data_IF_991059913800
#
_entry.id   IF_991059913800
#
_cell.length_a   1.000
_cell.length_b   1.000
_cell.length_c   1.000
_cell.angle_alpha   90.00
_cell.angle_beta   90.00
_cell.angle_gamma   90.00
#
_symmetry.space_group_name_H-M   'P 1'
#
loop_
_entity.id
_entity.type
_entity.pdbx_description
1 polymer ?
#
# COMPACT_ATOMS: atom_id res chain seq x y z
N UNK A 1 -21.13 -18.76 40.78
CA UNK A 1 -20.38 -20.07 40.92
C UNK A 1 -19.04 -19.62 39.88
N UNK A 2 -18.00 -19.51 40.92
CA UNK A 2 -16.81 -19.38 40.18
C UNK A 2 -16.27 -20.86 39.22
N UNK A 3 -16.18 -20.11 37.96
CA UNK A 3 -16.25 -21.49 36.40
C UNK A 3 -14.96 -21.82 36.45
N UNK A 4 -14.23 -22.22 38.13
CA UNK A 4 -13.14 -22.59 38.45
C UNK A 4 -13.23 -24.22 38.20
N UNK A 5 -11.80 -24.43 37.10
CA UNK A 5 -11.08 -25.53 36.64
C UNK A 5 -12.16 -26.76 35.79
N UNK A 6 -12.47 -26.30 35.01
CA UNK A 6 -12.50 -27.26 33.75
C UNK A 6 -11.41 -27.85 33.41
N UNK A 7 -11.35 -29.26 33.56
CA UNK A 7 -10.82 -30.38 32.61
C UNK A 7 -10.04 -29.35 31.67
N UNK A 8 -8.28 -30.13 31.38
CA UNK A 8 -8.04 -28.93 30.61
C UNK A 8 -8.63 -29.92 28.74
N UNK A 9 -8.81 -31.64 28.73
CA UNK A 9 -9.36 -32.05 27.84
C UNK A 9 -10.53 -31.24 27.29
N UNK A 10 -11.43 -30.88 28.44
CA UNK A 10 -12.67 -29.79 27.96
C UNK A 10 -12.53 -28.68 27.51
N UNK A 11 -11.57 -28.26 28.08
CA UNK A 11 -11.42 -26.56 27.73
C UNK A 11 -10.68 -26.63 26.45
N UNK A 12 -9.77 -27.99 25.76
CA UNK A 12 -9.36 -28.05 24.90
C UNK A 12 -10.62 -28.37 23.82
N UNK A 13 -11.17 -29.06 24.33
CA UNK A 13 -12.59 -29.39 23.44
C UNK A 13 -13.17 -28.05 23.02
N UNK A 14 -13.63 -27.20 23.59
CA UNK A 14 -13.91 -26.11 23.84
C UNK A 14 -13.25 -25.09 23.23
N UNK A 15 -12.61 -24.90 23.03
CA UNK A 15 -11.32 -24.10 22.40
C UNK A 15 -11.44 -24.38 20.92
N UNK A 16 -11.31 -25.70 20.24
CA UNK A 16 -11.60 -26.35 19.33
C UNK A 16 -13.28 -26.03 18.51
N UNK A 17 -14.02 -26.33 19.04
CA UNK A 17 -15.16 -25.97 19.47
C UNK A 17 -15.80 -24.26 19.11
N UNK A 18 -15.00 -23.81 19.69
CA UNK A 18 -14.87 -22.05 19.76
C UNK A 18 -14.62 -20.92 18.23
N UNK A 19 -13.48 -21.58 17.55
CA UNK A 19 -12.58 -21.38 16.94
C UNK A 19 -13.69 -21.29 15.49
N UNK A 20 -14.64 -21.76 14.56
CA UNK A 20 -15.33 -21.79 13.34
C UNK A 20 -16.95 -21.18 14.03
N UNK A 21 -17.39 -20.75 15.40
CA UNK A 21 -18.22 -20.24 16.22
C UNK A 21 -17.95 -18.78 16.80
N UNK A 22 -16.69 -18.12 16.88
CA UNK A 22 -16.46 -16.85 17.41
C UNK A 22 -17.32 -15.94 16.88
N UNK A 23 -17.91 -15.92 15.44
CA UNK A 23 -18.65 -15.02 15.02
C UNK A 23 -20.44 -15.03 15.46
N UNK A 24 -20.72 -16.40 15.64
CA UNK A 24 -21.95 -16.93 16.42
C UNK A 24 -22.17 -16.62 17.91
N UNK A 25 -21.02 -16.35 18.28
CA UNK A 25 -20.92 -16.18 19.99
C UNK A 25 -20.62 -14.53 20.44
N UNK A 26 -19.96 -14.34 19.46
CA UNK A 26 -19.55 -12.54 19.61
C UNK A 26 -21.28 -12.42 19.12
N UNK A 27 -22.24 -12.20 18.38
CA UNK A 27 -23.73 -12.43 18.12
C UNK A 27 -24.44 -12.76 19.46
N UNK A 28 -24.80 -13.96 19.78
CA UNK A 28 -25.57 -14.64 20.63
C UNK A 28 -25.39 -13.51 21.96
N UNK A 29 -23.68 -12.88 22.21
CA UNK A 29 -23.97 -12.06 23.54
C UNK A 29 -24.66 -11.43 23.26
N UNK A 30 -24.25 -10.45 22.15
CA UNK A 30 -24.87 -8.99 22.15
C UNK A 30 -26.92 -9.35 22.04
N UNK A 31 -27.20 -10.46 21.87
CA UNK A 31 -28.70 -10.71 21.66
C UNK A 31 -28.97 -11.11 23.03
N UNK A 32 -28.16 -11.90 24.19
CA UNK A 32 -28.21 -12.02 25.26
C UNK A 32 -27.77 -11.45 26.18
N UNK A 33 -28.03 -10.70 27.36
CA UNK A 33 -27.65 -10.21 28.47
C UNK A 33 -27.58 -11.04 29.60
N UNK A 34 -27.76 -12.45 29.78
CA UNK A 34 -27.43 -13.13 31.02
C UNK A 34 -26.47 -14.19 30.07
N UNK A 35 -26.72 -14.60 28.92
CA UNK A 35 -25.35 -15.25 28.21
C UNK A 35 -24.07 -14.39 28.19
N UNK A 36 -23.81 -13.80 28.28
CA UNK A 36 -23.15 -12.40 27.73
C UNK A 36 -21.85 -12.56 28.74
N UNK A 37 -22.05 -12.89 29.81
CA UNK A 37 -21.01 -12.88 31.23
C UNK A 37 -20.24 -14.03 30.96
N UNK A 38 -21.37 -14.95 31.04
CA UNK A 38 -20.54 -16.38 30.93
C UNK A 38 -19.99 -16.86 29.13
N UNK A 39 -20.52 -16.62 28.16
CA UNK A 39 -19.60 -16.74 27.36
C UNK A 39 -18.71 -15.86 26.97
N UNK A 40 -18.78 -14.45 27.53
CA UNK A 40 -17.68 -13.84 27.25
C UNK A 40 -16.31 -14.52 27.88
N UNK A 41 -16.37 -14.47 29.43
CA UNK A 41 -15.94 -15.50 30.41
C UNK A 41 -14.94 -16.35 29.89
N UNK A 42 -15.55 -17.34 29.18
CA UNK A 42 -15.10 -18.49 27.98
C UNK A 42 -14.41 -17.69 27.30
N UNK A 43 -14.80 -17.33 26.70
CA UNK A 43 -14.06 -16.73 25.10
C UNK A 43 -12.55 -16.34 25.82
N UNK A 44 -12.76 -15.39 26.78
CA UNK A 44 -11.79 -14.85 27.25
C UNK A 44 -10.26 -15.47 28.22
N UNK A 45 -11.07 -16.63 28.42
CA UNK A 45 -10.23 -17.38 29.51
C UNK A 45 -9.56 -18.27 28.40
N UNK A 46 -10.11 -18.94 27.06
CA UNK A 46 -9.54 -19.68 25.99
C UNK A 46 -8.48 -18.44 25.15
N UNK A 47 -8.75 -17.50 24.86
CA UNK A 47 -7.57 -16.49 24.55
C UNK A 47 -6.79 -16.35 25.48
N UNK A 48 -6.86 -15.85 26.57
CA UNK A 48 -5.26 -16.20 27.53
C UNK A 48 -4.57 -17.54 27.64
N UNK A 49 -5.06 -18.80 27.32
CA UNK A 49 -4.61 -19.64 27.30
C UNK A 49 -4.02 -20.51 25.61
N UNK A 50 -4.77 -20.27 25.03
CA UNK A 50 -5.06 -20.71 23.28
C UNK A 50 -4.53 -19.71 22.62
N UNK A 51 -3.36 -19.47 21.87
CA UNK A 51 -2.86 -18.56 21.03
C UNK A 51 -3.48 -18.24 19.80
N UNK A 52 -3.70 -19.61 19.63
CA UNK A 52 -4.79 -19.86 17.89
C UNK A 52 -6.32 -19.14 18.33
N UNK A 53 -6.85 -19.37 19.02
CA UNK A 53 -8.13 -19.30 19.62
C UNK A 53 -7.81 -17.48 19.86
N UNK A 54 -7.18 -16.75 20.16
CA UNK A 54 -6.72 -15.32 20.28
C UNK A 54 -6.75 -14.57 18.74
N UNK A 55 -5.64 -15.12 18.29
CA UNK A 55 -5.70 -15.30 16.80
C UNK A 55 -6.78 -15.26 15.57
N UNK A 56 -7.83 -15.95 15.78
CA UNK A 56 -8.98 -15.86 14.85
C UNK A 56 -10.27 -15.04 15.81
N UNK A 57 -9.86 -15.12 16.93
CA UNK A 57 -11.15 -13.86 17.42
C UNK A 57 -10.26 -12.67 17.04
N UNK A 58 -9.30 -12.26 16.83
CA UNK A 58 -8.72 -11.22 16.51
C UNK A 58 -8.48 -10.90 14.83
N UNK A 59 -8.96 -11.62 14.06
CA UNK A 59 -8.83 -11.83 12.81
C UNK A 59 -10.37 -11.42 12.28
N UNK A 60 -11.18 -12.36 13.30
CA UNK A 60 -12.79 -12.05 12.91
C UNK A 60 -13.14 -10.98 13.70
N UNK A 61 -12.93 -10.18 14.58
CA UNK A 61 -13.06 -8.44 15.31
C UNK A 61 -11.90 -7.43 14.10
N UNK A 62 -11.43 -7.96 13.48
CA UNK A 62 -10.79 -7.05 12.46
C UNK A 62 -11.45 -6.92 10.85
N UNK A 63 -11.84 -8.54 10.89
CA UNK A 63 -12.60 -8.60 9.35
C UNK A 63 -14.51 -7.48 9.55
N UNK A 64 -15.11 -8.08 10.97
CA UNK A 64 -16.42 -7.30 11.24
C UNK A 64 -16.04 -5.83 11.40
N UNK A 65 -14.92 -5.54 11.66
CA UNK A 65 -14.89 -4.04 12.40
C UNK A 65 -15.50 -4.00 13.77
N UNK A 66 -15.66 -4.80 14.57
CA UNK A 66 -15.87 -5.34 15.91
C UNK A 66 -14.93 -4.50 16.99
N UNK A 67 -15.45 -3.00 17.17
CA UNK A 67 -14.46 -2.60 18.04
C UNK A 67 -14.70 -2.63 19.20
N UNK A 68 -16.02 -3.40 19.88
CA UNK A 68 -16.31 -3.77 21.20
C UNK A 68 -15.46 -5.05 21.48
N UNK A 69 -15.39 -5.86 20.61
CA UNK A 69 -14.75 -7.17 20.66
C UNK A 69 -13.02 -6.80 21.16
N UNK A 70 -12.51 -6.44 20.02
CA UNK A 70 -11.03 -5.69 20.42
C UNK A 70 -10.61 -4.98 21.76
N UNK A 71 -11.75 -4.55 22.04
CA UNK A 71 -11.59 -3.80 23.57
C UNK A 71 -11.81 -4.83 24.37
N UNK A 72 -12.18 -5.62 24.42
CA UNK A 72 -12.49 -6.92 25.14
C UNK A 72 -11.33 -7.51 24.96
N UNK A 73 -10.64 -8.00 23.52
CA UNK A 73 -9.77 -8.61 23.69
C UNK A 73 -8.11 -8.33 24.39
N UNK A 74 -8.43 -6.83 23.88
CA UNK A 74 -6.83 -5.95 24.66
C UNK A 74 -6.69 -6.13 26.32
N UNK A 75 -8.37 -5.89 26.75
CA UNK A 75 -8.37 -6.41 28.09
C UNK A 75 -7.62 -7.31 28.67
N UNK A 76 -7.82 -8.43 28.03
CA UNK A 76 -7.44 -9.77 28.47
C UNK A 76 -5.83 -9.61 28.12
N UNK A 77 -4.82 -9.28 27.48
CA UNK A 77 -3.74 -8.84 27.00
C UNK A 77 -3.34 -10.43 26.46
N UNK A 78 -3.98 -10.63 25.57
CA UNK A 78 -4.22 -11.14 24.27
C UNK A 78 -2.55 -10.92 23.43
N UNK A 79 -2.10 -11.60 22.67
CA UNK A 79 -0.66 -11.28 22.20
C UNK A 79 -1.78 -10.81 20.79
N UNK A 80 -1.83 -9.70 20.48
CA UNK A 80 -2.82 -8.99 19.78
C UNK A 80 -2.75 -8.62 18.66
N UNK A 81 -0.77 -8.08 18.88
CA UNK A 81 0.35 -7.96 17.64
C UNK A 81 0.65 -8.45 16.62
N UNK A 82 0.21 -10.10 16.73
CA UNK A 82 0.76 -11.31 16.18
C UNK A 82 0.20 -11.36 14.51
N UNK A 83 1.01 -11.68 13.73
CA UNK A 83 0.35 -12.28 12.55
C UNK A 83 -0.29 -12.92 12.65
N UNK A 84 -1.59 -12.78 11.58
CA UNK A 84 -2.32 -14.10 10.89
C UNK A 84 -2.71 -13.76 9.57
N UNK A 85 -3.75 -14.32 9.21
CA UNK A 85 -3.66 -14.98 7.65
C UNK A 85 -2.33 -14.23 6.71
N UNK A 86 -1.70 -14.82 5.74
CA UNK A 86 -0.88 -14.37 5.08
C UNK A 86 0.32 -13.63 5.89
N UNK A 87 0.88 -13.63 7.22
CA UNK A 87 1.55 -13.12 7.95
C UNK A 87 0.88 -11.55 8.11
N UNK A 88 0.22 -11.01 8.02
CA UNK A 88 -0.57 -9.55 8.13
C UNK A 88 -1.07 -9.51 9.56
N UNK A 89 -0.04 -8.47 10.05
CA UNK A 89 -1.11 -7.81 11.54
C UNK A 89 -2.36 -6.73 11.33
N UNK A 90 -2.96 -7.03 12.48
CA UNK A 90 -4.78 -5.92 12.38
C UNK A 90 -4.58 -4.87 11.65
N UNK A 91 -3.41 -4.30 12.18
CA UNK A 91 -3.15 -2.76 11.15
C UNK A 91 -3.30 -3.10 9.86
N UNK A 92 -2.56 -3.68 9.35
CA UNK A 92 -2.12 -4.40 7.65
C UNK A 92 -4.06 -4.17 7.38
N UNK A 93 -4.54 -5.07 7.48
CA UNK A 93 -5.82 -5.42 7.05
C UNK A 93 -6.96 -3.98 7.56
N UNK A 94 -6.80 -3.26 8.44
CA UNK A 94 -7.69 -2.59 8.93
C UNK A 94 -7.23 -0.95 7.54
N UNK A 95 -5.73 -1.04 7.59
CA UNK A 95 -5.37 -0.38 6.70
C UNK A 95 -5.75 -0.23 4.97
N UNK A 96 -5.76 -1.52 4.45
CA UNK A 96 -6.08 -2.51 3.31
C UNK A 96 -7.44 -2.25 3.44
N UNK A 97 -8.52 -2.39 4.11
CA UNK A 97 -9.71 -2.17 3.82
C UNK A 97 -10.44 -0.64 4.11
N UNK A 98 -9.44 -0.14 4.32
CA UNK A 98 -10.11 1.81 4.78
C UNK A 98 -10.87 1.63 5.91
N UNK A 99 -10.46 1.26 6.88
CA UNK A 99 -11.76 0.92 8.17
C UNK A 99 -10.94 2.32 9.21
N UNK A 100 -10.88 3.42 8.91
CA UNK A 100 -10.21 4.29 9.72
C UNK A 100 -10.61 4.30 11.60
N UNK A 101 -12.00 3.95 11.64
CA UNK A 101 -12.17 4.06 13.08
C UNK A 101 -11.78 2.77 13.71
N UNK A 102 -11.42 1.35 12.90
CA UNK A 102 -10.71 0.21 13.39
C UNK A 102 -9.03 0.78 13.56
N UNK A 103 -8.79 1.47 12.56
CA UNK A 103 -6.98 1.60 12.82
C UNK A 103 -6.80 2.82 14.00
N UNK A 104 -7.54 3.84 14.14
CA UNK A 104 -7.45 4.80 15.16
C UNK A 104 -7.73 3.60 15.98
N UNK A 105 -8.53 2.84 16.42
CA UNK A 105 -8.41 2.18 17.69
C UNK A 105 -7.33 1.35 18.45
N UNK A 106 -6.93 0.30 17.03
CA UNK A 106 -5.84 -0.36 17.13
C UNK A 106 -4.49 0.44 17.13
N UNK A 107 -4.15 1.42 17.35
CA UNK A 107 -3.24 2.82 17.50
C UNK A 107 -3.35 3.15 18.80
N UNK A 108 -4.66 3.20 19.14
CA UNK A 108 -4.89 3.53 20.76
C UNK A 108 -4.08 2.32 21.52
N UNK A 109 -5.07 1.04 21.21
CA UNK A 109 -5.17 -0.07 22.10
C UNK A 109 -3.53 -0.17 22.31
N UNK A 110 -2.85 -0.62 21.18
CA UNK A 110 -1.73 -1.10 20.57
C UNK A 110 -0.33 0.01 20.51
N UNK A 111 -0.47 1.47 20.36
CA UNK A 111 0.49 1.97 20.37
C UNK A 111 1.10 2.00 18.90
N UNK A 112 2.35 2.97 18.83
CA UNK A 112 3.30 2.95 17.70
C UNK A 112 3.81 1.57 16.87
N UNK A 113 3.93 0.32 17.72
CA UNK A 113 4.29 -1.63 17.48
C UNK A 113 3.26 -2.05 16.58
N UNK A 114 2.46 -1.62 16.40
CA UNK A 114 0.86 -1.87 16.16
C UNK A 114 1.56 -1.43 14.12
N UNK A 115 2.66 -0.36 13.93
CA UNK A 115 2.25 -0.07 12.22
C UNK A 115 3.99 -0.40 12.00
N UNK A 116 4.70 -2.03 12.62
CA UNK A 116 5.64 -3.16 11.91
C UNK A 116 5.22 -3.32 10.63
N UNK A 117 6.28 -3.31 10.26
CA UNK A 117 5.70 -4.48 8.61
C UNK A 117 5.65 -5.95 9.37
N UNK A 118 4.85 -6.65 7.97
CA UNK A 118 4.98 -7.91 8.06
C UNK A 118 5.59 -8.46 7.91
N UNK A 119 5.64 -9.77 8.27
CA UNK A 119 7.01 -10.63 8.15
C UNK A 119 7.03 -11.72 6.82
N UNK A 120 6.87 -10.74 5.51
CA UNK A 120 6.88 -11.37 4.26
C UNK A 120 7.95 -10.87 3.25
N UNK A 121 8.05 -11.32 2.59
CA UNK A 121 9.24 -11.02 1.21
C UNK A 121 8.06 -10.23 0.26
N UNK A 122 7.92 -8.70 0.17
CA UNK A 122 8.17 -7.83 0.45
C UNK A 122 7.58 -7.71 1.89
N UNK A 123 8.34 -7.03 2.91
CA UNK A 123 7.64 -6.79 4.28
C UNK A 123 6.48 -5.24 3.93
N UNK A 124 5.83 -5.43 3.75
CA UNK A 124 5.29 -3.99 3.17
C UNK A 124 4.34 -3.36 4.50
N UNK A 125 4.08 -2.03 4.78
CA UNK A 125 3.74 -1.63 6.14
C UNK A 125 2.42 -1.16 5.91
N UNK A 126 1.72 -0.63 7.15
CA UNK A 126 0.24 -0.49 6.83
C UNK A 126 -0.06 0.67 6.11
N UNK A 127 1.29 1.49 6.03
CA UNK A 127 0.69 2.87 5.12
C UNK A 127 0.84 2.61 3.88
N UNK A 128 1.84 1.50 3.25
CA UNK A 128 1.91 0.94 1.84
C UNK A 128 0.28 0.37 1.19
N UNK A 129 -0.51 -0.50 1.96
CA UNK A 129 -1.63 -0.65 2.06
C UNK A 129 -2.75 0.63 1.99
N UNK A 130 -2.87 1.07 2.47
CA UNK A 130 -4.05 2.59 2.87
C UNK A 130 -3.04 3.50 1.57
N UNK A 131 -2.06 3.35 1.34
CA UNK A 131 -1.48 4.61 0.34
C UNK A 131 -1.93 3.44 -1.26
N UNK A 132 -1.48 2.37 -1.50
CA UNK A 132 -2.01 1.76 -2.48
C UNK A 132 -3.38 1.49 -3.04
N UNK A 133 -4.25 1.70 -1.74
CA UNK A 133 -5.93 1.56 -1.87
C UNK A 133 -6.91 3.08 -1.70
N UNK A 134 -6.14 4.34 -2.13
CA UNK A 134 -6.32 5.43 -1.75
C UNK A 134 -6.77 5.86 -0.13
N UNK A 135 -6.49 5.19 0.74
CA UNK A 135 -6.84 5.26 2.03
C UNK A 135 -6.30 6.75 2.53
N UNK A 136 -6.16 8.01 1.76
CA UNK A 136 -6.23 9.62 2.59
C UNK A 136 -5.77 9.86 3.63
N UNK A 137 -7.15 9.53 4.54
CA UNK A 137 -7.20 9.44 6.06
C UNK A 137 -6.13 8.47 6.91
N UNK A 138 -5.96 7.53 6.52
CA UNK A 138 -5.14 6.63 7.21
C UNK A 138 -4.17 6.78 6.72
N UNK A 139 -3.12 6.78 5.70
CA UNK A 139 -2.20 7.31 5.01
C UNK A 139 -1.58 8.39 6.17
N UNK A 140 -2.67 9.66 6.12
CA UNK A 140 -1.96 10.73 7.22
C UNK A 140 -2.01 10.84 8.41
N UNK A 141 -2.85 9.26 8.95
CA UNK A 141 -2.66 8.77 10.20
C UNK A 141 -1.11 8.21 10.78
N UNK A 142 -0.81 7.56 10.01
CA UNK A 142 0.34 6.59 9.97
C UNK A 142 1.44 7.43 9.63
N UNK A 143 1.57 8.36 8.79
CA UNK A 143 2.54 9.37 8.26
C UNK A 143 3.18 9.85 9.58
N UNK A 144 1.99 10.46 10.56
CA UNK A 144 3.07 10.78 12.00
C UNK A 144 3.37 9.97 13.03
N UNK A 145 3.48 8.60 12.80
CA UNK A 145 3.98 7.31 13.55
C UNK A 145 5.61 7.58 12.43
N UNK A 146 6.44 6.99 13.61
CA UNK A 146 7.84 7.00 13.27
C UNK A 146 8.05 5.79 12.49
N UNK A 147 8.60 5.99 11.69
CA UNK A 147 9.20 4.92 10.64
C UNK A 147 9.75 3.87 11.79
N UNK A 148 9.85 2.43 11.74
CA UNK A 148 10.98 1.46 12.02
C UNK A 148 12.59 2.12 12.37
N UNK A 149 13.24 1.51 13.38
CA UNK A 149 14.31 2.08 13.24
C UNK A 149 15.74 2.17 12.30
N UNK A 150 15.35 0.84 11.68
CA UNK A 150 16.53 1.04 10.38
C UNK A 150 15.79 1.75 9.31
N UNK A 151 14.92 2.43 9.27
CA UNK A 151 14.32 3.37 7.50
C UNK A 151 13.94 4.61 8.05
N UNK A 152 14.95 5.23 7.11
CA UNK A 152 14.83 6.60 7.11
C UNK A 152 13.00 7.00 6.69
N UNK A 153 12.57 7.96 7.42
CA UNK A 153 11.46 8.83 7.32
C UNK A 153 11.40 8.97 5.64
N UNK A 154 11.96 9.69 5.39
CA UNK A 154 11.71 10.24 3.60
C UNK A 154 11.65 8.81 2.37
N UNK A 155 12.54 7.66 2.66
CA UNK A 155 12.30 6.51 2.23
C UNK A 155 10.68 5.61 2.15
N UNK A 156 10.33 5.70 3.58
CA UNK A 156 9.30 4.71 4.00
C UNK A 156 8.30 5.48 3.31
N UNK A 157 7.86 6.86 2.92
CA UNK A 157 7.04 7.71 2.80
C UNK A 157 6.96 8.00 1.10
N UNK A 158 8.11 7.53 0.51
CA UNK A 158 8.19 7.96 -0.15
C UNK A 158 7.82 6.38 -1.34
N UNK A 159 8.11 5.47 -0.45
CA UNK A 159 7.69 3.98 -1.25
C UNK A 159 6.22 4.16 -1.35
N UNK A 160 5.22 4.65 0.16
CA UNK A 160 4.18 4.92 -0.05
C UNK A 160 3.16 5.81 -1.35
N UNK A 161 4.35 6.86 -1.91
CA UNK A 161 3.72 7.59 -2.88
C UNK A 161 3.73 7.07 -3.94
N UNK A 162 4.98 6.00 -4.24
CA UNK A 162 5.29 5.83 -5.31
C UNK A 162 3.93 4.47 -5.85
N UNK A 163 3.51 3.94 -4.83
CA UNK A 163 2.40 2.37 -4.88
C UNK A 163 1.53 3.44 -4.89
N UNK A 164 0.96 4.12 -4.57
CA UNK A 164 -0.03 5.31 -4.67
C UNK A 164 -0.46 5.87 -6.08
N UNK A 165 0.64 6.49 -6.70
CA UNK A 165 0.88 6.99 -8.09
C UNK A 165 0.28 5.84 -9.08
N UNK A 166 1.02 4.68 -8.45
CA UNK A 166 1.01 3.68 -9.48
C UNK A 166 -0.71 2.86 -9.94
N UNK A 167 -1.31 3.40 -8.68
CA UNK A 167 -2.77 2.81 -8.67
C UNK A 167 -3.72 3.96 -8.76
N UNK A 168 -3.52 5.41 -9.11
CA UNK A 168 -3.95 6.49 -9.40
C UNK A 168 -4.60 7.34 -8.04
N UNK A 169 -3.68 7.01 -7.12
CA UNK A 169 -5.00 7.51 -6.04
C UNK A 169 -4.10 9.40 -5.46
N UNK A 170 -5.02 9.92 -6.23
CA UNK A 170 -4.38 11.40 -6.49
C UNK A 170 -4.48 11.95 -4.61
N UNK A 171 -4.91 12.18 -4.30
CA UNK A 171 -5.40 12.35 -2.88
C UNK A 171 -4.23 11.85 -2.03
N UNK A 172 -3.76 10.62 -1.92
CA UNK A 172 -2.67 10.19 -0.98
C UNK A 172 -1.62 10.97 -1.76
N UNK A 173 -1.27 11.36 -3.16
CA UNK A 173 0.24 11.75 -3.67
C UNK A 173 0.17 13.40 -3.18
N UNK A 174 -1.27 13.70 -3.28
CA UNK A 174 -1.39 15.10 -2.53
C UNK A 174 -0.96 15.23 -1.18
N UNK A 175 -1.20 14.48 -0.49
CA UNK A 175 -0.97 14.48 1.15
C UNK A 175 0.50 14.45 1.34
N UNK A 176 0.91 13.22 0.66
CA UNK A 176 2.37 13.15 0.74
C UNK A 176 3.02 14.11 0.32
N UNK A 177 3.05 14.88 -0.87
CA UNK A 177 3.95 15.87 -1.32
C UNK A 177 4.02 17.00 -0.58
N UNK A 178 2.28 17.67 -0.46
CA UNK A 178 2.16 18.76 0.12
C UNK A 178 2.29 18.80 1.79
N UNK A 179 2.18 17.76 2.44
CA UNK A 179 2.16 17.88 4.11
C UNK A 179 3.19 17.83 4.39
N UNK A 180 3.88 16.60 3.52
CA UNK A 180 5.34 15.73 4.33
C UNK A 180 6.22 15.84 3.63
N UNK A 181 6.33 16.84 2.13
CA UNK A 181 7.38 16.99 1.81
C UNK A 181 8.28 15.77 1.11
N UNK A 182 7.56 14.57 0.72
CA UNK A 182 8.70 13.77 0.34
C UNK A 182 9.01 13.94 -0.98
N UNK A 183 10.53 13.37 -1.33
CA UNK A 183 10.70 13.74 -2.31
C UNK A 183 9.97 12.67 -3.50
N UNK A 184 9.93 13.31 -4.66
CA UNK A 184 8.93 12.82 -5.98
C UNK A 184 10.20 12.15 -6.67
N UNK A 185 11.54 12.05 -6.33
CA UNK A 185 12.43 11.29 -7.09
C UNK A 185 13.25 10.68 -6.37
N UNK A 186 12.87 10.06 -5.38
CA UNK A 186 13.37 9.11 -4.46
C UNK A 186 13.04 7.77 -5.33
N UNK A 187 14.28 6.90 -5.40
CA UNK A 187 14.65 5.89 -6.12
C UNK A 187 14.52 5.04 -4.75
N UNK A 188 13.82 3.81 -4.58
CA UNK A 188 13.94 2.59 -3.96
C UNK A 188 14.57 1.68 -3.74
N UNK A 189 15.26 1.23 -3.09
CA UNK A 189 16.32 0.68 -3.00
C UNK A 189 15.89 -1.01 -3.15
N UNK A 190 14.78 -1.02 -3.18
CA UNK A 190 14.00 -2.48 -3.29
C UNK A 190 13.93 -3.04 -4.66
N UNK A 191 15.31 -2.99 -5.43
CA UNK A 191 15.31 -3.31 -6.75
C UNK A 191 15.29 -4.72 -7.09
N UNK A 192 14.67 -5.59 -5.88
CA UNK A 192 14.94 -6.94 -6.26
C UNK A 192 13.66 -7.43 -6.98
N UNK A 193 12.45 -6.78 -7.01
CA UNK A 193 11.36 -6.91 -7.49
C UNK A 193 11.28 -6.89 -9.06
N UNK A 194 10.74 -7.99 -9.95
CA UNK A 194 10.69 -7.58 -11.31
C UNK A 194 9.86 -6.48 -11.77
N UNK A 195 8.69 -5.90 -10.60
CA UNK A 195 7.54 -5.13 -10.47
C UNK A 195 8.16 -3.64 -9.93
N UNK A 196 9.08 -3.20 -9.37
CA UNK A 196 8.92 -2.00 -8.84
C UNK A 196 9.47 -1.09 -9.85
N UNK A 197 8.64 -0.34 -10.20
CA UNK A 197 8.52 0.57 -11.44
C UNK A 197 9.08 1.90 -9.87
N UNK A 198 10.16 2.36 -10.94
CA UNK A 198 11.48 2.79 -9.81
C UNK A 198 11.39 4.05 -9.46
N UNK A 199 10.16 4.88 -10.41
CA UNK A 199 10.05 6.25 -9.78
C UNK A 199 8.59 5.96 -9.80
N UNK A 200 7.60 7.74 -8.99
CA UNK A 200 6.53 7.51 -9.11
C UNK A 200 6.00 7.96 -10.48
N UNK A 201 6.73 9.00 -11.08
CA UNK A 201 6.10 9.18 -12.38
C UNK A 201 6.22 8.20 -13.35
N UNK A 202 7.15 7.46 -13.51
CA UNK A 202 7.41 6.12 -14.61
C UNK A 202 5.90 5.57 -14.69
N UNK A 203 5.47 4.63 -13.08
CA UNK A 203 4.39 4.43 -12.73
C UNK A 203 3.21 4.46 -13.28
N UNK A 204 2.95 6.24 -12.82
CA UNK A 204 2.19 7.09 -13.91
C UNK A 204 1.81 7.13 -15.30
N UNK A 205 3.32 7.00 -15.89
CA UNK A 205 3.12 7.21 -17.26
C UNK A 205 2.72 5.77 -17.68
N UNK A 206 2.94 4.36 -17.14
CA UNK A 206 3.08 3.45 -17.62
C UNK A 206 1.35 3.01 -17.57
N UNK A 207 0.92 3.62 -16.43
CA UNK A 207 -0.99 3.36 -16.01
C UNK A 207 -1.03 4.30 -17.78
N UNK A 208 -0.66 5.47 -17.63
CA UNK A 208 -1.36 5.88 -18.79
C UNK A 208 -2.44 7.23 -18.14
N UNK A 209 -1.71 7.90 -16.63
CA UNK A 209 -3.23 8.52 -15.61
C UNK A 209 -2.21 9.70 -15.94
N UNK A 210 -3.24 10.88 -16.81
CA UNK A 210 -2.72 11.96 -16.93
C UNK A 210 -2.56 12.94 -16.11
N UNK A 211 -3.99 12.89 -15.04
CA UNK A 211 -3.81 14.05 -13.93
C UNK A 211 -2.82 13.52 -12.77
N UNK A 212 -2.25 12.47 -12.96
CA UNK A 212 -1.33 12.10 -11.57
C UNK A 212 0.09 12.46 -12.53
N UNK A 213 0.23 11.96 -13.68
CA UNK A 213 1.41 12.67 -14.34
C UNK A 213 1.73 14.08 -14.27
N UNK A 214 0.65 14.41 -14.44
CA UNK A 214 0.89 16.35 -13.91
C UNK A 214 1.03 16.52 -12.92
N UNK A 215 0.76 16.19 -12.13
CA UNK A 215 0.89 16.27 -10.37
C UNK A 215 2.30 15.92 -10.11
N UNK A 216 2.34 14.92 -10.54
CA UNK A 216 3.89 14.46 -10.01
C UNK A 216 5.05 15.29 -10.71
N UNK A 217 4.47 15.88 -11.56
CA UNK A 217 6.06 17.26 -12.87
C UNK A 217 5.21 18.39 -12.24
N UNK A 218 4.41 18.74 -11.34
CA UNK A 218 4.13 20.20 -10.64
C UNK A 218 4.73 19.63 -9.97
N UNK A 219 5.20 18.88 -9.15
CA UNK A 219 5.55 18.41 -7.76
C UNK A 219 7.28 18.71 -8.00
N UNK A 220 7.73 18.49 -9.19
CA UNK A 220 9.07 18.48 -9.50
C UNK A 220 10.12 17.05 -9.90
N UNK A 221 8.98 16.28 -10.04
CA UNK A 221 9.36 15.01 -10.58
C UNK A 221 10.02 15.16 -12.07
N UNK A 222 11.36 14.33 -11.90
CA UNK A 222 12.53 14.38 -12.92
C UNK A 222 12.04 13.59 -14.18
N UNK A 223 11.92 14.27 -15.13
CA UNK A 223 11.59 13.01 -16.66
C UNK A 223 12.51 12.45 -17.12
N UNK A 224 13.80 12.17 -16.74
CA UNK A 224 14.86 11.83 -16.91
C UNK A 224 15.49 10.75 -15.73
N UNK A 225 14.92 10.51 -14.94
CA UNK A 225 15.17 9.61 -14.04
C UNK A 225 14.68 8.43 -14.05
N UNK A 226 16.08 7.74 -14.75
CA UNK A 226 16.09 6.58 -14.49
C UNK A 226 17.04 5.37 -13.64
N UNK A 227 16.11 4.92 -13.03
CA UNK A 227 16.93 3.70 -12.32
C UNK A 227 17.20 2.73 -13.29
N UNK A 228 18.31 1.72 -12.41
CA UNK A 228 18.91 0.42 -13.17
C UNK A 228 18.02 -0.43 -13.78
N UNK A 229 18.34 -0.88 -15.24
CA UNK A 229 17.34 -1.42 -16.25
C UNK A 229 16.56 -0.39 -16.80
N UNK A 230 16.83 0.79 -17.82
CA UNK A 230 16.27 1.72 -18.47
C UNK A 230 15.36 2.16 -18.72
N UNK A 231 14.25 2.20 -17.25
CA UNK A 231 12.97 2.61 -17.03
C UNK A 231 13.12 4.68 -17.59
N UNK A 232 13.32 4.57 -18.32
CA UNK A 232 12.94 6.21 -19.05
C UNK A 232 11.04 6.59 -19.28
N UNK A 233 10.76 7.30 -18.86
CA UNK A 233 9.31 7.93 -19.08
C UNK A 233 8.91 7.86 -20.00
N UNK A 234 9.85 8.96 -20.58
CA UNK A 234 9.28 9.12 -22.48
C UNK A 234 9.19 7.79 -23.52
N UNK A 235 10.45 6.75 -23.11
CA UNK A 235 9.77 5.49 -23.81
C UNK A 235 8.65 4.53 -23.10
N UNK A 236 8.23 4.63 -22.01
CA UNK A 236 7.04 4.37 -21.46
C UNK A 236 5.86 4.67 -22.31
N UNK A 237 5.99 6.20 -22.10
CA UNK A 237 4.92 6.78 -22.97
C UNK A 237 5.01 6.51 -24.55
N UNK A 238 5.93 6.55 -24.86
CA UNK A 238 6.26 6.15 -26.88
C UNK A 238 5.58 4.22 -26.57
N UNK A 239 5.55 3.06 -26.00
CA UNK A 239 4.73 2.05 -25.70
C UNK A 239 3.93 2.54 -25.52
N UNK A 240 3.14 3.01 -24.70
CA UNK A 240 1.47 3.21 -24.76
C UNK A 240 1.61 3.61 -25.99
N UNK A 241 1.78 4.47 -26.49
CA UNK A 241 1.79 5.45 -27.79
C UNK A 241 0.57 6.41 -27.65
N UNK A 242 0.75 6.82 -26.55
CA UNK A 242 -0.17 8.32 -26.16
C UNK A 242 0.86 9.71 -25.87
N UNK A 243 0.32 10.28 -27.18
CA UNK A 243 0.84 11.60 -27.35
C UNK A 243 0.73 12.48 -26.59
N UNK A 244 -0.28 12.76 -25.59
CA UNK A 244 -0.42 13.65 -25.08
C UNK A 244 0.21 13.28 -23.82
N UNK A 245 0.81 12.11 -23.22
CA UNK A 245 1.74 11.98 -22.44
C UNK A 245 2.89 12.08 -22.75
N UNK A 246 3.45 11.78 -24.04
CA UNK A 246 4.78 12.40 -24.60
C UNK A 246 5.01 13.87 -24.63
N UNK A 247 3.93 14.63 -24.87
CA UNK A 247 4.19 16.09 -25.31
C UNK A 247 4.53 16.96 -23.64
N UNK A 248 3.35 16.15 -22.65
CA UNK A 248 3.55 16.07 -20.99
C UNK A 248 5.11 16.28 -20.87
N UNK A 249 5.69 15.39 -21.24
CA UNK A 249 7.01 14.53 -20.81
C UNK A 249 7.95 15.24 -21.37
N UNK A 250 7.75 16.39 -22.63
CA UNK A 250 8.38 16.86 -23.11
C UNK A 250 8.47 18.13 -22.31
N UNK A 251 7.55 18.42 -22.29
CA UNK A 251 7.04 20.02 -22.20
C UNK A 251 7.99 20.32 -20.39
N UNK A 252 8.03 19.28 -19.92
CA UNK A 252 8.79 18.99 -18.82
C UNK A 252 10.02 18.84 -18.61
N UNK A 253 10.71 18.87 -20.20
CA UNK A 253 11.83 18.65 -20.28
C UNK A 253 12.60 17.25 -20.29
N UNK A 254 12.11 16.06 -20.62
CA UNK A 254 12.26 14.94 -20.97
C UNK A 254 13.32 15.25 -22.07
N UNK A 255 14.67 13.82 -21.82
CA UNK A 255 15.53 13.76 -22.91
C UNK A 255 14.91 13.02 -23.99
N UNK A 256 14.26 14.00 -25.16
CA UNK A 256 14.23 13.16 -26.50
C UNK A 256 15.02 12.43 -27.45
N UNK A 257 16.66 12.36 -26.76
CA UNK A 257 17.44 11.45 -27.42
C UNK A 257 17.79 10.39 -26.12
N UNK A 258 17.66 10.52 -25.08
CA UNK A 258 17.65 8.99 -24.05
C UNK A 258 17.48 7.53 -24.73
N UNK A 259 18.50 6.93 -24.21
CA UNK A 259 19.03 5.74 -24.54
C UNK A 259 18.18 4.42 -23.99
N UNK A 260 17.14 3.72 -24.70
CA UNK A 260 16.88 2.65 -23.39
C UNK A 260 17.62 1.58 -23.86
N UNK A 261 17.33 0.59 -22.81
CA UNK A 261 18.28 -0.61 -22.99
C UNK A 261 18.80 -1.47 -24.23
N UNK A 262 18.07 -1.20 -25.25
CA UNK A 262 19.27 -1.50 -26.81
C UNK A 262 19.32 -0.35 -27.70
N UNK A 263 19.87 0.68 -27.25
CA UNK A 263 20.38 1.74 -27.06
C UNK A 263 19.32 2.49 -28.59
N UNK A 264 18.42 2.57 -28.46
CA UNK A 264 17.30 3.28 -29.22
C UNK A 264 17.05 4.74 -28.22
N UNK A 265 16.86 5.59 -29.26
CA UNK A 265 16.19 6.85 -28.78
C UNK A 265 14.84 5.90 -28.96
N UNK A 266 13.45 7.25 -27.81
CA UNK A 266 12.29 7.58 -28.34
C UNK A 266 11.95 7.34 -29.53
N UNK A 267 12.06 7.94 -30.33
CA UNK A 267 12.22 8.00 -31.99
C UNK A 267 12.31 6.77 -32.36
N UNK A 268 13.59 6.31 -32.24
CA UNK A 268 13.63 4.81 -32.85
C UNK A 268 13.32 3.84 -32.24
N UNK A 269 12.56 3.47 -31.01
CA UNK A 269 11.80 3.12 -30.00
C UNK A 269 10.50 3.18 -30.72
N UNK A 270 9.90 4.22 -31.04
CA UNK A 270 8.66 4.50 -31.95
C UNK A 270 8.45 3.74 -33.45
N UNK A 271 9.46 3.78 -33.83
CA UNK A 271 9.61 3.33 -35.52
C UNK A 271 9.19 1.56 -35.21
N UNK A 272 10.32 1.04 -34.22
CA UNK A 272 10.49 -0.06 -33.83
C UNK A 272 9.12 -0.83 -33.88
N UNK A 273 8.25 -0.24 -33.15
CA UNK A 273 7.14 -0.48 -32.26
C UNK A 273 6.10 -0.57 -33.65
N UNK A 274 6.27 0.54 -34.74
CA UNK A 274 5.55 0.05 -36.00
C UNK A 274 5.51 -0.92 -36.74
N UNK A 275 7.13 -1.48 -36.84
CA UNK A 275 7.75 -2.31 -37.95
C UNK A 275 6.98 -3.71 -37.32
N UNK A 276 7.12 -4.13 -35.46
CA UNK A 276 6.53 -5.13 -34.98
C UNK A 276 4.94 -5.21 -34.92
N UNK A 277 4.23 -4.00 -34.98
CA UNK A 277 2.71 -4.15 -35.30
C UNK A 277 2.26 -3.28 -35.84
N UNK A 278 1.90 -3.55 -37.25
CA UNK A 278 1.63 -3.02 -38.66
C UNK A 278 -0.40 -2.35 -38.16
N UNK A 279 -0.87 -2.06 -37.18
CA UNK A 279 -1.82 -1.71 -37.10
C UNK A 279 -1.75 -0.59 -36.39
N UNK A 280 -0.86 -0.21 -35.52
CA UNK A 280 -0.55 0.98 -34.61
C UNK A 280 -0.04 2.31 -35.46
N UNK A 281 -1.23 3.16 -35.07
CA UNK A 281 -1.10 4.60 -35.94
C UNK A 281 -0.27 5.18 -35.46
N UNK A 282 0.88 5.54 -35.14
CA UNK A 282 1.78 5.87 -34.23
C UNK A 282 2.52 7.12 -35.35
N UNK A 283 1.69 7.68 -35.87
CA UNK A 283 2.15 8.70 -37.22
C UNK A 283 1.98 10.17 -35.81
N UNK A 284 1.10 10.53 -35.16
CA UNK A 284 0.99 11.48 -34.22
C UNK A 284 2.00 11.21 -32.94
N UNK A 285 2.18 10.26 -32.73
CA UNK A 285 3.66 10.43 -32.28
C UNK A 285 5.29 10.97 -32.75
N UNK A 286 5.39 10.22 -33.73
CA UNK A 286 6.24 10.61 -34.53
C UNK A 286 6.30 12.63 -35.02
N UNK A 287 5.19 12.38 -35.27
CA UNK A 287 5.41 13.91 -35.49
C UNK A 287 5.15 14.86 -34.20
N UNK A 288 4.95 14.42 -32.88
CA UNK A 288 5.33 14.78 -31.80
C UNK A 288 6.44 14.73 -30.94
N UNK A 289 7.74 13.78 -31.46
CA UNK A 289 8.71 14.06 -30.91
C UNK A 289 9.79 14.55 -32.16
N UNK A 290 9.22 14.94 -33.64
CA UNK A 290 10.22 15.81 -34.02
C UNK A 290 9.76 17.47 -34.05
N UNK A 291 8.35 17.57 -33.65
CA UNK A 291 8.10 19.16 -33.57
C UNK A 291 7.71 19.64 -32.46
N UNK A 292 8.22 18.97 -31.50
CA UNK A 292 8.77 19.72 -30.62
C UNK A 292 10.28 20.03 -30.62
N UNK A 293 9.87 21.61 -30.36
CA UNK A 293 11.14 22.98 -30.87
C UNK A 293 11.91 22.25 -29.32
N UNK A 294 13.10 21.84 -29.88
CA UNK A 294 14.49 21.86 -29.07
C UNK A 294 14.48 23.80 -28.22
N UNK A 295 14.57 23.51 -26.87
CA UNK A 295 14.84 24.55 -26.08
C UNK A 295 16.27 24.80 -25.84
N UNK A 296 16.74 23.86 -26.52
CA UNK A 296 18.24 23.33 -26.14
C UNK A 296 19.60 23.88 -27.11
N UNK A 297 19.10 25.30 -27.69
CA UNK A 297 19.53 26.50 -28.13
C UNK A 297 19.33 27.97 -27.89
N UNK A 298 20.23 28.00 -26.61
CA UNK A 298 19.71 29.29 -25.83
C UNK A 298 21.11 29.93 -24.67
N UNK A 299 21.96 29.30 -25.03
CA UNK A 299 22.96 29.56 -24.01
C UNK A 299 24.22 29.64 -25.31
#
# INVERSE_FOLDING_TARGET
MTLLSLPAELHEQIANFLVPTVRDLSCLSRSCSHLHANINWLLYDTCAKYDFVAKNALAYAVEAADEGLLERLAAVKAPLNTPFQGNRRPLHLAALDGKLGLVRKLLQLYGREAAHEAYFEPPFSPLYYAARNGHWPIVFLLAEIPPPADKDRQSYLADGLKFAAAQGNLDVVRVLLEQYHVNVNHLSQQSAMRENKPTALYAAVETGDVPMIELLLAAGADPNLHPVWSFIPLHGAVKRQNAEIVQLLLDAGADRNALDILDRTPLTHAISLKLSSPGSDNLDLVVSLLSSRSATLAR
#
